data_IF_648151924241
#
_entry.id   IF_648151924241
#
_cell.length_a   1.000
_cell.length_b   1.000
_cell.length_c   1.000
_cell.angle_alpha   90.00
_cell.angle_beta   90.00
_cell.angle_gamma   90.00
#
_symmetry.space_group_name_H-M   'P 1'
#
loop_
_entity.id
_entity.type
_entity.pdbx_description
1 polymer ?
#
# COMPACT_ATOMS: atom_id res chain seq x y z
N UNK A 1 -18.93 -30.71 -7.53
CA UNK A 1 -18.55 -31.70 -6.99
C UNK A 1 -17.96 -31.05 -5.80
N UNK A 2 -19.17 -32.11 -4.92
CA UNK A 2 -18.98 -31.36 -3.29
C UNK A 2 -17.89 -32.32 -2.40
N UNK A 3 -17.61 -31.66 -1.85
CA UNK A 3 -16.33 -32.46 -0.99
C UNK A 3 -17.41 -32.72 0.37
N UNK A 4 -17.36 -33.79 0.48
CA UNK A 4 -17.99 -34.69 1.60
C UNK A 4 -17.05 -34.05 3.14
N UNK A 5 -17.69 -33.45 3.78
CA UNK A 5 -17.31 -33.32 5.08
C UNK A 5 -17.09 -34.49 6.16
N UNK A 6 -15.60 -34.69 6.47
CA UNK A 6 -15.82 -35.60 6.81
C UNK A 6 -15.79 -35.18 8.69
N UNK A 7 -16.57 -35.80 9.39
CA UNK A 7 -16.96 -35.37 10.87
C UNK A 7 -15.80 -35.61 11.55
N UNK A 8 -14.90 -34.77 11.99
CA UNK A 8 -13.83 -34.87 12.76
C UNK A 8 -14.64 -35.27 14.02
N UNK A 9 -13.71 -36.27 15.24
CA UNK A 9 -14.16 -36.62 16.27
C UNK A 9 -14.57 -35.41 16.89
N UNK A 10 -15.42 -35.57 18.41
CA UNK A 10 -15.30 -34.76 19.08
C UNK A 10 -13.78 -34.83 20.42
N UNK A 11 -12.89 -33.86 20.01
CA UNK A 11 -11.82 -34.19 20.69
C UNK A 11 -11.79 -33.12 21.91
N UNK A 12 -11.31 -33.25 23.24
CA UNK A 12 -11.66 -32.74 24.58
C UNK A 12 -11.84 -31.28 24.30
N UNK A 13 -13.14 -30.55 24.51
CA UNK A 13 -12.96 -29.24 24.43
C UNK A 13 -12.76 -28.29 25.47
N UNK A 14 -11.44 -27.89 24.76
CA UNK A 14 -10.66 -26.20 25.18
C UNK A 14 -11.94 -25.24 24.54
N UNK A 15 -12.02 -24.49 25.48
CA UNK A 15 -12.95 -23.06 24.69
C UNK A 15 -12.36 -22.91 23.24
N UNK A 16 -13.09 -23.32 22.39
CA UNK A 16 -12.60 -23.07 20.65
C UNK A 16 -12.64 -21.76 20.61
N UNK A 17 -11.14 -21.18 20.66
CA UNK A 17 -11.15 -19.75 19.92
C UNK A 17 -11.41 -19.64 18.73
N UNK A 18 -12.00 -19.86 18.07
CA UNK A 18 -12.68 -19.75 16.86
C UNK A 18 -12.93 -18.27 16.54
N UNK A 19 -12.06 -17.18 16.01
CA UNK A 19 -12.40 -15.84 15.65
C UNK A 19 -14.10 -16.02 15.32
N UNK A 20 -15.21 -15.22 15.64
CA UNK A 20 -16.10 -14.93 14.97
C UNK A 20 -16.20 -14.01 13.64
N UNK A 21 -15.59 -13.27 13.64
CA UNK A 21 -15.18 -12.39 12.36
C UNK A 21 -14.25 -12.86 11.83
N UNK A 22 -14.72 -13.53 10.14
CA UNK A 22 -13.54 -13.33 9.46
C UNK A 22 -13.67 -12.04 8.15
N UNK A 23 -12.78 -11.37 8.48
CA UNK A 23 -12.36 -10.35 8.12
C UNK A 23 -11.93 -10.65 6.84
N UNK A 24 -12.30 -10.51 5.76
CA UNK A 24 -12.03 -10.73 4.09
C UNK A 24 -11.14 -9.97 3.64
N UNK A 25 -9.74 -9.41 3.89
CA UNK A 25 -9.40 -8.32 3.14
C UNK A 25 -9.56 -7.91 1.64
N UNK A 26 -10.57 -6.82 1.36
CA UNK A 26 -10.45 -6.38 -0.17
C UNK A 26 -9.35 -5.51 -0.56
N UNK A 27 -8.81 -5.79 -1.69
CA UNK A 27 -7.26 -5.36 -2.01
C UNK A 27 -8.11 -4.04 -2.82
N UNK A 28 -8.02 -2.87 -2.53
CA UNK A 28 -8.24 -1.89 -3.54
C UNK A 28 -6.88 -1.64 -4.13
N UNK A 29 -7.46 -1.00 -5.63
CA UNK A 29 -5.91 -0.39 -6.10
C UNK A 29 -5.60 0.31 -5.49
N UNK A 30 -3.98 0.93 -5.05
CA UNK A 30 -3.95 2.14 -4.93
C UNK A 30 -4.61 3.15 -5.36
N UNK A 31 -5.33 4.12 -4.62
CA UNK A 31 -5.88 5.20 -5.72
C UNK A 31 -5.00 5.75 -5.94
N UNK A 32 -5.43 6.68 -6.92
CA UNK A 32 -4.31 7.84 -7.21
C UNK A 32 -4.05 8.84 -6.25
N UNK A 33 -3.08 9.77 -6.32
CA UNK A 33 -2.14 10.69 -5.42
C UNK A 33 -3.70 11.34 -4.71
N UNK A 34 -4.98 11.71 -4.89
CA UNK A 34 -5.86 12.18 -4.15
C UNK A 34 -7.16 11.05 -3.74
N UNK A 35 -7.43 11.51 -2.66
CA UNK A 35 -8.34 10.58 -2.10
C UNK A 35 -9.98 11.35 -2.21
N UNK A 36 -10.89 10.47 -3.57
CA UNK A 36 -12.10 11.32 -3.13
C UNK A 36 -12.85 11.79 -2.20
N UNK A 37 -12.78 12.89 -1.74
CA UNK A 37 -13.59 13.68 -0.94
C UNK A 37 -14.83 14.37 -1.05
N UNK A 38 -16.13 14.56 -0.72
CA UNK A 38 -17.12 15.25 -0.90
C UNK A 38 -16.98 16.45 -0.82
N UNK A 39 -16.21 17.09 0.09
CA UNK A 39 -15.99 18.91 0.75
C UNK A 39 -15.40 19.47 -0.60
N UNK A 40 -14.82 18.59 -1.38
CA UNK A 40 -14.09 19.54 -3.08
C UNK A 40 -12.45 18.77 -2.77
N UNK A 41 -12.03 19.56 -3.96
CA UNK A 41 -11.01 18.92 -3.82
C UNK A 41 -10.11 19.26 -3.34
N UNK A 42 -9.81 20.46 -1.90
CA UNK A 42 -9.26 20.44 -1.09
C UNK A 42 -9.13 19.65 -0.38
N UNK A 43 -10.22 19.03 -0.15
CA UNK A 43 -10.18 17.85 1.02
C UNK A 43 -9.86 16.63 0.83
N UNK A 44 -9.54 16.00 -0.57
CA UNK A 44 -8.71 15.37 -0.92
C UNK A 44 -7.43 15.18 -0.75
N UNK A 45 -6.70 16.37 -0.58
CA UNK A 45 -5.08 16.64 -0.35
C UNK A 45 -5.26 16.37 1.39
N UNK A 46 -5.59 17.29 1.99
CA UNK A 46 -6.01 17.20 3.43
C UNK A 46 -5.99 15.44 4.15
N UNK A 47 -7.17 14.71 3.55
CA UNK A 47 -7.01 13.62 3.63
C UNK A 47 -6.09 12.64 3.65
N UNK A 48 -5.41 12.73 1.75
CA UNK A 48 -4.12 11.79 1.63
C UNK A 48 -3.03 12.62 2.34
N UNK A 49 -3.10 13.44 3.42
CA UNK A 49 -1.73 14.08 4.25
C UNK A 49 -2.05 13.23 5.56
N UNK A 50 -3.07 12.89 5.83
CA UNK A 50 -3.80 12.41 7.33
C UNK A 50 -3.21 10.68 6.60
N UNK A 51 -4.10 10.58 5.69
CA UNK A 51 -3.45 9.03 5.08
C UNK A 51 -1.71 9.17 5.52
N UNK A 52 -1.40 9.77 4.73
CA UNK A 52 0.37 9.74 4.90
C UNK A 52 1.09 9.81 6.37
N UNK A 53 0.77 10.73 7.31
CA UNK A 53 0.37 10.53 8.49
C UNK A 53 0.31 9.37 9.22
N UNK A 54 -0.78 8.58 8.77
CA UNK A 54 -0.41 7.08 9.44
C UNK A 54 0.03 6.46 8.90
N UNK A 55 0.73 6.28 7.45
CA UNK A 55 1.57 5.32 6.92
C UNK A 55 2.85 5.81 8.01
N UNK A 56 3.20 6.99 8.04
CA UNK A 56 4.29 7.07 9.11
C UNK A 56 4.06 6.85 10.61
N UNK A 57 2.76 6.56 10.95
CA UNK A 57 2.73 5.21 12.42
C UNK A 57 3.38 4.06 12.48
N UNK A 58 3.83 3.55 11.13
CA UNK A 58 4.65 2.40 11.01
C UNK A 58 5.62 2.61 11.55
N UNK A 59 6.51 3.70 12.08
CA UNK A 59 7.33 3.76 12.90
C UNK A 59 7.56 3.72 14.10
N UNK A 60 6.36 4.25 15.00
CA UNK A 60 6.31 4.09 16.15
C UNK A 60 5.66 2.69 16.59
N UNK A 61 4.77 2.14 15.43
CA UNK A 61 4.54 0.34 15.61
C UNK A 61 5.86 -0.07 16.12
N UNK A 62 6.72 0.04 14.90
CA UNK A 62 7.91 -0.88 14.98
C UNK A 62 8.56 -0.70 16.38
N UNK A 63 8.97 0.70 17.02
CA UNK A 63 9.40 0.61 17.91
C UNK A 63 9.00 0.16 19.28
N UNK A 64 7.47 0.26 19.08
CA UNK A 64 6.46 -1.04 19.95
C UNK A 64 6.94 -2.43 19.90
N UNK A 65 6.70 -3.23 18.59
CA UNK A 65 7.21 -4.06 18.04
C UNK A 65 8.70 -4.68 19.00
N UNK A 66 10.03 -3.50 18.56
CA UNK A 66 11.25 -3.86 19.33
C UNK A 66 10.91 -3.76 20.99
N UNK A 67 10.29 -3.48 21.69
CA UNK A 67 10.16 -3.37 22.77
C UNK A 67 9.30 -4.27 23.03
N UNK A 68 8.23 -4.51 22.52
CA UNK A 68 7.74 -6.34 22.91
C UNK A 68 8.32 -7.33 22.75
N UNK A 69 9.22 -7.10 21.77
CA UNK A 69 9.62 -8.33 21.20
C UNK A 69 11.23 -8.64 22.27
N UNK A 70 12.23 -7.63 22.46
CA UNK A 70 12.77 -7.66 23.96
C UNK A 70 11.67 -7.78 24.89
N UNK A 71 11.30 -7.55 25.64
CA UNK A 71 10.31 -8.39 26.92
C UNK A 71 9.91 -9.42 26.41
N UNK A 72 9.06 -9.88 25.30
CA UNK A 72 9.10 -11.10 25.13
C UNK A 72 10.27 -11.84 25.17
N UNK A 73 12.05 -11.71 25.27
CA UNK A 73 13.00 -12.57 24.81
C UNK A 73 13.86 -12.33 26.29
N UNK A 74 13.28 -11.20 26.92
CA UNK A 74 13.70 -11.13 28.51
C UNK A 74 12.50 -12.29 29.41
N UNK A 75 11.35 -12.45 29.24
CA UNK A 75 10.59 -12.81 30.20
C UNK A 75 10.19 -14.53 29.70
N UNK A 76 10.61 -14.87 28.81
CA UNK A 76 10.40 -16.00 28.42
C UNK A 76 11.58 -17.24 28.98
N UNK A 77 11.74 -18.32 29.51
CA UNK A 77 12.98 -19.37 29.77
C UNK A 77 13.42 -19.62 28.49
N UNK A 78 14.19 -20.20 28.50
CA UNK A 78 15.56 -20.48 27.92
C UNK A 78 15.10 -21.78 26.70
N UNK A 79 14.26 -23.03 27.64
CA UNK A 79 13.76 -23.95 27.17
C UNK A 79 12.61 -23.71 25.49
N UNK A 80 11.98 -22.54 25.58
CA UNK A 80 10.79 -22.18 24.48
C UNK A 80 11.89 -21.61 23.28
N UNK A 81 12.50 -21.62 23.38
CA UNK A 81 14.06 -20.66 22.14
C UNK A 81 14.01 -21.93 21.28
N UNK A 82 13.15 -22.04 20.15
CA UNK A 82 13.28 -22.96 18.92
C UNK A 82 13.95 -21.82 17.71
N UNK A 83 14.30 -22.51 17.17
CA UNK A 83 14.83 -22.01 15.80
C UNK A 83 13.01 -21.39 14.54
N UNK A 84 12.54 -22.15 15.22
CA UNK A 84 10.91 -22.05 14.65
C UNK A 84 10.38 -20.52 15.32
N UNK A 85 10.50 -20.13 16.58
CA UNK A 85 10.16 -19.08 17.05
C UNK A 85 11.23 -17.92 16.35
N UNK A 86 12.54 -17.98 16.65
CA UNK A 86 13.71 -17.36 16.30
C UNK A 86 13.01 -16.23 14.61
N UNK A 87 12.35 -17.49 13.37
CA UNK A 87 12.06 -17.08 12.47
C UNK A 87 10.89 -16.93 12.45
N UNK A 88 9.95 -16.85 13.14
CA UNK A 88 8.57 -16.30 12.90
C UNK A 88 9.17 -14.83 13.89
N UNK A 89 9.64 -14.47 14.63
CA UNK A 89 9.84 -13.35 15.17
C UNK A 89 10.21 -12.53 14.78
N UNK A 90 11.35 -12.97 14.45
CA UNK A 90 12.36 -12.44 12.59
C UNK A 90 11.24 -11.45 11.83
N UNK A 91 10.32 -12.66 10.99
CA UNK A 91 9.35 -12.48 10.08
C UNK A 91 8.70 -11.25 10.56
N UNK A 92 8.30 -10.99 11.99
CA UNK A 92 7.46 -10.03 12.45
C UNK A 92 8.41 -9.07 12.58
N UNK A 93 9.51 -8.50 12.99
CA UNK A 93 10.10 -7.53 13.05
C UNK A 93 10.74 -7.07 11.37
N UNK A 94 11.08 -7.85 10.48
CA UNK A 94 11.40 -7.50 9.27
C UNK A 94 10.20 -6.92 8.57
N UNK A 95 9.48 -7.19 8.72
CA UNK A 95 7.98 -6.85 7.31
C UNK A 95 7.76 -5.54 7.87
N UNK A 96 7.70 -4.66 9.08
CA UNK A 96 7.30 -3.17 9.46
C UNK A 96 9.24 -2.68 8.85
N UNK A 97 10.01 -3.16 9.25
CA UNK A 97 11.51 -2.63 8.85
C UNK A 97 11.50 -2.61 7.39
N UNK A 98 11.17 -3.45 6.39
CA UNK A 98 11.18 -3.55 5.52
C UNK A 98 10.15 -2.85 4.68
N UNK A 99 8.79 -2.53 5.48
CA UNK A 99 7.76 -1.91 4.71
C UNK A 99 7.86 -0.46 4.78
N UNK A 100 8.71 -0.15 6.03
CA UNK A 100 8.49 1.12 6.51
C UNK A 100 10.08 1.90 6.12
N UNK A 101 11.08 1.76 7.07
CA UNK A 101 12.29 1.84 7.40
C UNK A 101 13.30 2.20 6.21
N UNK A 102 13.52 0.87 5.71
CA UNK A 102 14.32 0.56 4.35
C UNK A 102 13.91 1.76 3.44
N UNK A 103 12.09 1.66 2.98
CA UNK A 103 12.48 2.50 1.68
C UNK A 103 13.01 4.02 2.09
N UNK A 104 12.47 4.70 3.48
CA UNK A 104 12.79 5.74 3.70
C UNK A 104 14.22 5.74 3.48
N UNK A 105 15.16 4.92 4.41
CA UNK A 105 16.72 4.93 4.28
C UNK A 105 17.27 5.15 2.40
N UNK A 106 16.57 4.22 1.36
CA UNK A 106 16.67 4.25 0.52
C UNK A 106 16.24 5.91 0.20
N UNK A 107 15.44 6.18 -0.32
CA UNK A 107 14.66 7.40 -0.68
C UNK A 107 15.55 8.92 -0.03
N UNK A 108 16.14 8.96 1.65
CA UNK A 108 17.08 9.96 1.79
C UNK A 108 18.82 9.68 0.77
N UNK A 109 18.89 8.61 1.25
CA UNK A 109 20.64 8.50 0.38
C UNK A 109 20.54 9.06 -0.93
N UNK A 110 19.35 8.29 -1.71
CA UNK A 110 19.42 8.88 -3.23
C UNK A 110 19.23 9.97 -3.45
N UNK A 111 18.40 10.83 -2.33
CA UNK A 111 18.04 12.22 -2.73
C UNK A 111 19.11 12.93 -2.35
N UNK A 112 20.28 12.74 -1.39
CA UNK A 112 21.23 13.04 -1.16
C UNK A 112 22.52 13.08 -2.09
N UNK A 113 22.21 11.76 -2.56
CA UNK A 113 23.36 11.58 -3.39
C UNK A 113 22.33 12.80 -4.90
N UNK A 114 21.02 12.87 -5.25
CA UNK A 114 21.06 13.82 -6.20
C UNK A 114 21.50 15.28 -5.63
N UNK A 115 21.22 15.05 -4.78
CA UNK A 115 21.43 17.35 -4.59
C UNK A 115 23.24 16.98 -4.66
N UNK A 116 24.10 15.91 -4.25
CA UNK A 116 25.27 15.86 -4.08
C UNK A 116 25.73 15.79 -6.40
N UNK A 117 25.07 15.33 -6.80
CA UNK A 117 25.29 15.22 -8.01
C UNK A 117 25.05 15.84 -8.82
N UNK A 118 23.53 17.02 -8.31
CA UNK A 118 23.05 18.47 -9.22
C UNK A 118 24.47 18.87 -8.87
N UNK A 119 24.81 19.24 -7.29
CA UNK A 119 25.92 20.36 -7.06
C UNK A 119 27.59 20.06 -7.52
N UNK A 120 27.69 18.77 -8.20
CA UNK A 120 29.15 18.42 -8.90
C UNK A 120 28.90 18.39 -10.34
N UNK A 121 28.35 20.02 -11.14
CA UNK A 121 27.74 19.76 -12.43
C UNK A 121 27.33 18.47 -13.12
N UNK A 122 26.68 17.66 -12.33
CA UNK A 122 26.24 16.13 -12.93
C UNK A 122 27.00 15.36 -13.09
N UNK A 123 28.14 15.20 -11.85
CA UNK A 123 29.16 14.63 -11.61
C UNK A 123 29.38 14.17 -10.76
N UNK A 124 29.87 12.53 -10.08
CA UNK A 124 30.09 11.84 -8.91
C UNK A 124 31.04 12.15 -8.74
N UNK A 125 31.91 13.07 -8.03
CA UNK A 125 33.71 12.78 -7.55
C UNK A 125 34.16 11.53 -7.40
N UNK A 126 35.71 11.28 -8.07
CA UNK A 126 36.10 10.06 -7.90
C UNK A 126 35.02 8.79 -8.87
N UNK A 127 33.68 8.85 -9.52
CA UNK A 127 33.52 7.94 -10.19
C UNK A 127 33.71 8.17 -11.62
N UNK A 128 34.00 7.42 -12.46
CA UNK A 128 34.23 7.78 -13.62
C UNK A 128 32.84 7.35 -14.66
N UNK A 129 32.74 8.84 -15.93
CA UNK A 129 31.79 8.94 -16.21
C UNK A 129 31.06 7.41 -17.13
N UNK A 130 32.19 6.38 -17.66
CA UNK A 130 32.23 5.21 -17.94
C UNK A 130 32.37 4.35 -17.38
N UNK A 131 31.85 3.90 -16.71
CA UNK A 131 31.66 2.38 -16.44
C UNK A 131 31.32 1.15 -17.32
N UNK A 132 31.82 0.35 -18.11
CA UNK A 132 31.35 -0.84 -18.79
C UNK A 132 30.76 -1.95 -17.71
N UNK A 133 29.59 -2.74 -17.29
CA UNK A 133 29.12 -3.45 -16.76
C UNK A 133 29.88 -4.71 -16.38
N UNK A 134 31.09 -4.38 -17.25
CA UNK A 134 32.13 -5.80 -17.08
C UNK A 134 33.15 -5.15 -16.01
N UNK A 135 33.26 -4.07 -15.49
CA UNK A 135 34.20 -3.42 -14.73
C UNK A 135 33.97 -3.44 -13.53
N UNK A 136 34.08 -4.57 -12.65
CA UNK A 136 34.12 -4.84 -11.43
C UNK A 136 35.36 -4.83 -10.49
N UNK A 137 36.70 -3.76 -10.67
CA UNK A 137 37.59 -3.57 -10.09
C UNK A 137 37.27 -2.75 -8.54
N UNK A 138 37.62 -3.20 -7.16
CA UNK A 138 36.94 -3.16 -5.62
C UNK A 138 36.46 -1.29 -5.51
N UNK A 139 37.63 -0.73 -6.18
CA UNK A 139 36.83 0.64 -6.08
C UNK A 139 35.61 1.52 -6.84
N UNK A 140 35.71 0.67 -7.85
CA UNK A 140 34.35 0.97 -8.83
C UNK A 140 33.17 0.78 -8.40
N UNK A 141 33.50 -0.87 -7.74
CA UNK A 141 32.12 -1.37 -6.77
C UNK A 141 31.45 -0.16 -5.95
N UNK A 142 32.03 0.39 -5.03
CA UNK A 142 31.34 1.73 -4.09
C UNK A 142 30.70 2.47 -5.64
N UNK A 143 31.21 2.86 -6.89
CA UNK A 143 30.92 3.82 -7.02
C UNK A 143 29.33 3.19 -8.11
N UNK A 144 29.43 1.87 -8.63
CA UNK A 144 28.42 1.57 -9.22
C UNK A 144 27.41 1.22 -8.19
N UNK A 145 27.64 0.78 -6.83
CA UNK A 145 26.72 0.28 -5.63
C UNK A 145 25.63 2.15 -5.04
N UNK A 146 26.59 3.03 -5.60
CA UNK A 146 26.48 4.49 -5.20
C UNK A 146 25.45 4.82 -6.52
N UNK A 147 25.43 4.24 -7.36
CA UNK A 147 24.72 4.45 -8.32
C UNK A 147 24.98 5.25 -9.37
N UNK A 148 25.96 5.82 -9.55
CA UNK A 148 26.96 6.43 -10.47
C UNK A 148 27.21 6.11 -11.69
N UNK A 149 26.36 4.64 -11.95
CA UNK A 149 26.59 4.35 -13.17
C UNK A 149 25.08 4.19 -14.28
N UNK A 150 23.75 4.27 -13.14
CA UNK A 150 22.59 3.94 -13.75
C UNK A 150 21.56 4.80 -12.39
N UNK A 151 21.75 5.72 -12.66
CA UNK A 151 20.36 6.49 -11.81
C UNK A 151 18.97 6.25 -12.52
N UNK A 152 19.05 6.06 -13.43
CA UNK A 152 18.05 5.85 -14.49
C UNK A 152 16.99 4.49 -14.07
N UNK A 153 18.17 3.16 -14.28
CA UNK A 153 17.25 1.87 -14.25
C UNK A 153 17.05 1.13 -12.99
N UNK A 154 17.31 1.27 -11.50
CA UNK A 154 17.30 0.92 -10.54
C UNK A 154 15.93 2.14 -10.71
N UNK A 155 15.96 3.21 -10.92
CA UNK A 155 14.71 3.79 -10.75
C UNK A 155 13.35 3.52 -11.57
N UNK A 156 13.80 2.94 -12.71
CA UNK A 156 13.24 3.25 -13.90
C UNK A 156 12.07 1.68 -14.16
N UNK A 157 13.30 0.28 -13.82
CA UNK A 157 12.89 -0.89 -13.86
C UNK A 157 11.29 -1.00 -12.70
N UNK A 158 11.77 -0.71 -11.05
CA UNK A 158 10.84 -0.72 -10.38
C UNK A 158 9.56 0.28 -11.21
N UNK A 159 10.11 1.36 -11.49
CA UNK A 159 8.65 2.46 -11.80
C UNK A 159 7.39 1.57 -12.70
N UNK A 160 8.72 1.24 -14.01
CA UNK A 160 7.85 0.85 -14.37
C UNK A 160 7.31 -0.65 -14.32
N UNK A 161 7.66 -1.47 -13.46
CA UNK A 161 7.07 -2.59 -13.30
C UNK A 161 5.81 -2.04 -11.91
N UNK A 162 6.12 -0.94 -11.23
CA UNK A 162 4.80 -0.53 -10.63
C UNK A 162 3.60 0.06 -11.60
N UNK A 163 4.04 0.48 -12.31
CA UNK A 163 3.07 1.11 -13.73
C UNK A 163 2.22 -0.07 -14.53
N UNK A 164 3.14 -1.06 -14.67
CA UNK A 164 2.44 -2.13 -15.34
C UNK A 164 1.83 -3.17 -14.30
N UNK A 165 1.94 -3.30 -13.37
CA UNK A 165 1.23 -3.66 -11.97
C UNK A 165 -0.31 -3.40 -11.57
N UNK A 166 0.03 -1.73 -11.64
CA UNK A 166 -1.20 -0.51 -11.66
C UNK A 166 -2.22 -0.71 -13.00
N UNK A 167 -1.66 -1.15 -14.00
CA UNK A 167 -2.83 -1.75 -15.27
C UNK A 167 -3.19 -1.98 -15.51
N UNK A 168 -2.31 -3.49 -15.02
CA UNK A 168 -3.00 -5.25 -15.12
C UNK A 168 -3.98 -5.10 -13.72
N UNK A 169 -3.66 -4.30 -12.96
CA UNK A 169 -4.72 -4.69 -11.90
C UNK A 169 -5.93 -3.46 -12.36
N UNK A 170 -6.22 -2.37 -12.29
CA UNK A 170 -7.41 -1.99 -13.16
C UNK A 170 -7.95 -2.31 -14.10
N UNK A 171 -6.67 -2.67 -14.97
CA UNK A 171 -7.65 -3.24 -15.81
C UNK A 171 -8.36 -4.73 -15.75
N UNK A 172 -7.87 -5.87 -15.26
CA UNK A 172 -8.62 -6.65 -14.95
C UNK A 172 -9.65 -6.69 -13.86
N UNK A 173 -9.81 -5.65 -12.71
CA UNK A 173 -10.69 -5.35 -12.18
C UNK A 173 -11.81 -4.60 -12.35
N UNK A 174 -11.29 -3.43 -13.06
CA UNK A 174 -12.19 -2.58 -13.63
C UNK A 174 -12.83 -2.10 -15.21
N UNK A 175 -11.60 -2.02 -15.78
CA UNK A 175 -12.34 -1.94 -17.01
C UNK A 175 -12.47 -2.97 -18.10
N UNK A 176 -12.19 -4.27 -17.52
CA UNK A 176 -12.47 -5.78 -18.78
C UNK A 176 -14.04 -5.91 -18.26
N UNK A 177 -14.39 -6.22 -16.95
CA UNK A 177 -15.60 -6.23 -16.31
C UNK A 177 -16.79 -5.70 -16.82
N UNK A 178 -16.51 -4.24 -16.90
CA UNK A 178 -17.56 -2.84 -17.40
C UNK A 178 -17.80 -3.34 -18.52
N UNK A 179 -16.76 -3.38 -19.91
CA UNK A 179 -16.61 -3.69 -20.80
C UNK A 179 -17.77 -4.78 -21.22
N UNK A 180 -17.63 -6.02 -20.75
CA UNK A 180 -18.15 -7.47 -21.06
C UNK A 180 -19.73 -7.06 -19.94
N UNK A 181 -20.16 -5.82 -19.02
CA UNK A 181 -21.18 -5.61 -18.62
C UNK A 181 -22.06 -4.86 -19.49
N UNK A 182 -21.11 -3.92 -20.36
CA UNK A 182 -22.30 -3.42 -21.51
C UNK A 182 -22.63 -4.00 -22.66
N UNK A 183 -21.69 -4.91 -22.82
CA UNK A 183 -22.10 -5.50 -24.14
C UNK A 183 -23.73 -6.61 -24.39
N UNK A 184 -24.23 -6.26 -23.60
CA UNK A 184 -25.59 -6.58 -23.28
C UNK A 184 -26.08 -7.97 -22.81
N UNK A 185 -24.67 -8.79 -22.82
CA UNK A 185 -25.00 -10.14 -22.02
C UNK A 185 -25.28 -10.07 -20.22
N UNK A 186 -26.52 -9.41 -20.06
CA UNK A 186 -27.30 -9.29 -18.78
C UNK A 186 -27.66 -10.26 -18.18
N UNK A 187 -26.09 -11.03 -17.55
CA UNK A 187 -26.10 -11.74 -16.26
C UNK A 187 -26.41 -11.01 -15.23
N UNK A 188 -27.94 -10.46 -14.77
CA UNK A 188 -28.33 -9.76 -13.68
C UNK A 188 -27.89 -9.73 -12.59
N UNK A 189 -26.81 -10.57 -12.31
CA UNK A 189 -26.39 -10.77 -11.03
C UNK A 189 -24.49 -10.01 -11.17
N UNK A 190 -24.15 -9.53 -12.19
CA UNK A 190 -23.22 -8.41 -12.05
C UNK A 190 -22.82 -7.82 -10.65
N UNK A 191 -22.10 -7.86 -9.55
CA UNK A 191 -22.39 -7.14 -8.31
C UNK A 191 -21.63 -5.89 -8.73
N UNK A 192 -21.92 -4.68 -8.12
CA UNK A 192 -22.16 -3.00 -8.41
C UNK A 192 -20.95 -2.93 -8.69
N UNK A 193 -19.62 -3.60 -8.67
CA UNK A 193 -18.12 -3.78 -8.24
C UNK A 193 -18.06 -3.76 -10.09
N UNK A 194 -18.74 -4.07 -11.01
CA UNK A 194 -18.25 -4.94 -11.77
C UNK A 194 -19.17 -3.41 -12.97
N UNK A 195 -19.94 -2.77 -12.56
CA UNK A 195 -20.24 -1.81 -12.92
C UNK A 195 -19.55 0.03 -13.15
N UNK A 196 -18.46 -0.41 -11.85
CA UNK A 196 -17.86 0.82 -11.58
C UNK A 196 -16.54 0.63 -13.06
N UNK A 197 -16.37 1.42 -13.90
CA UNK A 197 -15.44 1.52 -14.46
C UNK A 197 -14.59 2.71 -14.26
N UNK A 198 -14.76 3.95 -13.23
CA UNK A 198 -14.10 4.81 -12.45
C UNK A 198 -14.60 5.85 -13.20
N UNK A 199 -15.89 5.73 -14.41
CA UNK A 199 -16.16 7.00 -15.51
C UNK A 199 -15.28 7.70 -16.28
N UNK A 200 -13.84 6.89 -16.36
CA UNK A 200 -12.91 7.31 -17.22
C UNK A 200 -13.33 7.52 -19.07
N UNK A 201 -13.42 8.38 -19.81
CA UNK A 201 -13.99 8.87 -21.03
C UNK A 201 -12.51 7.88 -22.06
N UNK A 202 -13.00 7.81 -22.96
CA UNK A 202 -12.03 6.75 -24.08
C UNK A 202 -11.57 7.84 -24.42
N UNK A 203 -9.79 8.28 -24.84
CA UNK A 203 -9.06 8.63 -25.51
C UNK A 203 -8.49 7.31 -26.65
N UNK A 204 -9.43 8.47 -27.92
CA UNK A 204 -8.73 7.55 -29.05
C UNK A 204 -10.01 6.39 -29.35
N UNK A 205 -10.51 6.36 -28.73
CA UNK A 205 -11.84 5.19 -28.57
C UNK A 205 -11.60 4.15 -27.52
N UNK A 206 -10.20 4.34 -26.67
CA UNK A 206 -9.82 2.84 -25.90
C UNK A 206 -9.87 3.87 -24.74
N UNK A 207 -10.39 2.76 -23.58
CA UNK A 207 -9.96 3.45 -22.06
C UNK A 207 -9.39 2.50 -21.65
N UNK A 208 -8.35 1.51 -22.39
CA UNK A 208 -7.13 0.60 -21.30
C UNK A 208 -6.39 1.74 -22.20
N UNK A 209 -6.10 2.82 -23.07
CA UNK A 209 -5.20 3.57 -23.70
C UNK A 209 -5.42 4.92 -22.50
N UNK A 210 -6.29 5.56 -21.87
CA UNK A 210 -7.07 5.83 -21.36
C UNK A 210 -6.25 6.39 -19.19
N UNK A 211 -6.50 4.90 -19.06
CA UNK A 211 -6.07 4.02 -18.09
C UNK A 211 -4.34 3.88 -17.95
N UNK A 212 -3.68 3.98 -18.95
CA UNK A 212 -2.76 3.63 -19.55
C UNK A 212 -1.90 5.05 -19.15
N UNK A 213 -2.56 6.08 -19.78
CA UNK A 213 -1.99 7.32 -19.83
C UNK A 213 -1.99 7.76 -18.55
N UNK A 214 -3.35 7.96 -17.98
CA UNK A 214 -3.37 8.11 -16.54
C UNK A 214 -2.17 7.47 -15.61
N UNK A 215 -1.91 6.44 -15.44
CA UNK A 215 -0.95 5.89 -14.64
C UNK A 215 0.33 6.14 -14.98
N UNK A 216 0.70 6.20 -16.18
CA UNK A 216 1.89 6.90 -16.32
C UNK A 216 2.41 8.20 -16.29
N UNK A 217 1.35 9.12 -16.43
CA UNK A 217 1.62 10.76 -15.65
C UNK A 217 1.68 10.40 -13.93
N UNK A 218 0.79 9.74 -13.41
CA UNK A 218 0.91 9.60 -12.23
C UNK A 218 2.44 9.49 -11.89
N UNK A 219 2.66 8.39 -12.21
CA UNK A 219 3.96 7.17 -11.71
C UNK A 219 5.19 7.97 -12.29
N UNK A 220 5.26 8.36 -13.61
CA UNK A 220 6.58 9.30 -14.12
C UNK A 220 6.25 10.78 -13.43
N UNK A 221 5.26 11.31 -13.32
CA UNK A 221 5.15 12.86 -13.43
C UNK A 221 4.74 13.12 -11.81
N UNK A 222 3.89 12.62 -11.33
CA UNK A 222 3.04 13.28 -9.90
C UNK A 222 3.15 12.54 -8.71
N UNK A 223 4.21 11.21 -9.00
CA UNK A 223 5.00 10.35 -7.84
C UNK A 223 5.81 11.07 -7.32
N UNK A 224 6.62 11.48 -7.90
CA UNK A 224 7.74 12.06 -7.39
C UNK A 224 7.74 13.56 -6.27
N UNK A 225 6.70 14.79 -7.35
CA UNK A 225 6.91 15.60 -6.29
C UNK A 225 5.76 15.61 -4.98
N UNK A 226 4.63 14.49 -5.54
CA UNK A 226 3.75 14.17 -3.99
C UNK A 226 4.56 12.90 -2.87
N UNK A 227 5.75 11.85 -3.63
CA UNK A 227 6.41 11.55 -2.30
C UNK A 227 7.24 12.54 -1.56
N UNK A 228 7.94 13.86 -2.50
CA UNK A 228 8.57 14.31 -1.94
C UNK A 228 7.97 14.70 -0.62
N UNK A 229 6.72 16.07 -0.72
CA UNK A 229 6.05 16.40 -0.33
C UNK A 229 5.41 15.51 1.16
N UNK A 230 4.48 14.81 0.54
CA UNK A 230 3.77 13.90 1.12
C UNK A 230 4.61 12.68 2.13
N UNK A 231 5.75 12.06 1.59
CA UNK A 231 6.25 11.18 2.09
C UNK A 231 7.63 11.75 3.09
N UNK A 232 8.28 12.24 2.32
CA UNK A 232 9.73 12.85 3.69
C UNK A 232 8.91 13.68 4.56
N UNK A 233 8.62 15.04 4.22
CA UNK A 233 7.98 15.73 5.24
C UNK A 233 6.78 14.95 6.63
N UNK A 234 6.03 13.88 6.26
CA UNK A 234 5.17 13.22 7.21
C UNK A 234 6.48 12.44 7.96
N UNK A 235 7.10 11.77 7.06
CA UNK A 235 8.04 10.85 7.84
C UNK A 235 9.11 11.63 8.73
N UNK A 236 9.65 12.63 8.20
CA UNK A 236 10.47 13.63 9.47
C UNK A 236 9.81 13.95 10.72
N UNK A 237 8.38 14.50 10.38
CA UNK A 237 7.25 14.56 11.70
C UNK A 237 6.54 13.55 12.11
N UNK A 238 6.55 12.46 12.00
CA UNK A 238 6.89 10.96 12.72
C UNK A 238 7.86 10.87 13.69
N UNK A 239 9.41 10.45 13.03
CA UNK A 239 10.63 10.57 13.38
C UNK A 239 10.68 11.89 14.35
N UNK A 240 10.39 12.98 14.11
CA UNK A 240 10.66 14.13 15.33
C UNK A 240 9.83 13.93 16.60
N UNK A 241 8.06 13.49 16.10
CA UNK A 241 7.82 13.01 17.20
C UNK A 241 7.46 12.02 18.13
N UNK A 242 8.49 10.86 17.13
CA UNK A 242 8.93 9.64 18.56
C UNK A 242 9.69 10.49 18.93
N UNK A 243 10.86 10.78 18.53
CA UNK A 243 12.23 11.11 19.31
C UNK A 243 11.79 12.59 20.09
N UNK A 244 11.16 13.57 20.30
CA UNK A 244 11.21 14.44 21.35
C UNK A 244 9.52 14.08 22.73
N UNK A 245 8.61 13.74 21.63
CA UNK A 245 7.40 13.53 22.30
C UNK A 245 7.13 12.18 22.90
N UNK A 246 7.82 11.09 22.27
CA UNK A 246 8.10 9.65 22.43
C UNK A 246 6.57 9.23 22.13
N UNK A 247 6.02 7.71 22.54
CA UNK A 247 5.21 7.75 21.59
C UNK A 247 3.94 7.49 21.77
N UNK A 248 3.67 8.78 21.34
CA UNK A 248 2.04 9.15 22.04
C UNK A 248 1.31 9.71 20.53
N UNK A 249 0.91 8.90 19.77
CA UNK A 249 0.13 8.81 18.56
C UNK A 249 -1.18 9.13 18.88
N UNK A 250 -2.20 10.07 18.51
CA UNK A 250 -3.63 10.11 18.14
C UNK A 250 -3.72 9.09 17.25
N UNK A 251 -4.46 7.99 17.02
CA UNK A 251 -4.73 7.00 16.01
C UNK A 251 -6.03 7.96 15.67
N UNK A 252 -5.52 8.57 14.28
CA UNK A 252 -6.98 9.22 13.24
C UNK A 252 -7.60 8.49 12.38
N UNK A 253 -8.50 7.84 12.66
CA UNK A 253 -9.45 6.60 11.86
C UNK A 253 -9.39 7.87 10.39
N UNK A 254 -9.23 7.38 8.93
CA UNK A 254 -9.99 7.62 7.81
C UNK A 254 -11.12 7.71 8.23
N UNK A 255 -11.75 9.22 7.89
CA UNK A 255 -13.20 9.42 7.47
C UNK A 255 -13.20 8.65 6.09
N UNK A 256 -14.10 7.86 6.56
CA UNK A 256 -14.28 6.70 4.94
C UNK A 256 -16.13 7.85 4.76
N UNK A 257 -16.10 7.93 3.60
CA UNK A 257 -17.35 8.60 3.09
C UNK A 257 -18.61 8.19 3.71
N UNK A 258 -18.76 7.30 4.47
CA UNK A 258 -19.76 6.41 4.60
C UNK A 258 -20.81 7.17 5.34
N UNK A 259 -21.04 8.43 5.74
CA UNK A 259 -21.83 9.55 5.75
C UNK A 259 -22.64 10.24 4.95
N UNK A 260 -21.96 9.43 3.07
CA UNK A 260 -22.92 10.19 1.96
C UNK A 260 -23.69 9.08 1.22
N UNK A 261 -23.82 8.01 1.71
CA UNK A 261 -24.50 6.61 1.51
C UNK A 261 -25.14 6.53 2.97
N UNK A 262 -26.33 7.68 2.89
CA UNK A 262 -27.37 7.43 3.61
C UNK A 262 -27.70 5.81 2.55
N UNK A 263 -28.27 4.99 2.99
CA UNK A 263 -28.11 3.50 2.82
C UNK A 263 -27.28 2.91 2.01
N UNK A 264 -26.18 2.69 2.21
CA UNK A 264 -24.84 1.75 1.70
C UNK A 264 -25.56 0.52 2.48
N UNK A 265 -26.23 -0.26 2.82
CA UNK A 265 -26.87 -1.25 3.23
C UNK A 265 -27.04 -1.30 5.01
N UNK A 266 -28.05 -0.58 4.82
CA UNK A 266 -28.83 -0.34 6.15
C UNK A 266 -29.97 -1.54 6.11
N UNK A 267 -29.88 -2.39 7.71
CA UNK A 267 -30.56 -3.55 7.15
C UNK A 267 -32.02 -3.31 7.16
N UNK A 268 -32.55 -2.01 7.25
CA UNK A 268 -34.04 -1.89 7.34
C UNK A 268 -34.50 -1.75 6.21
N UNK A 269 -34.35 -2.01 5.05
CA UNK A 269 -34.62 -1.74 4.14
C UNK A 269 -35.49 -3.60 3.80
N UNK A 270 -34.11 -4.15 4.62
CA UNK A 270 -34.55 -5.63 4.16
C UNK A 270 -35.89 -6.17 5.56
N UNK A 271 -35.58 -5.17 6.77
CA UNK A 271 -36.79 -4.84 7.35
C UNK A 271 -38.11 -5.00 6.94
N UNK A 272 -38.65 -3.99 6.42
CA UNK A 272 -39.52 -3.40 5.73
C UNK A 272 -40.06 -4.46 4.38
N UNK A 273 -39.49 -5.62 3.82
CA UNK A 273 -39.72 -6.64 2.85
C UNK A 273 -39.92 -7.72 4.01
N UNK A 274 -40.09 -7.55 4.99
CA UNK A 274 -40.28 -9.28 5.58
C UNK A 274 -41.11 -8.98 6.57
N UNK A 275 -42.45 -7.46 6.56
CA UNK A 275 -43.43 -7.11 7.38
C UNK A 275 -44.95 -7.99 5.97
N UNK A 276 -45.52 -8.66 6.65
CA UNK A 276 -46.45 -9.43 5.72
C UNK A 276 -47.16 -7.65 5.69
N UNK A 277 -48.09 -7.58 4.28
CA UNK A 277 -48.77 -6.57 3.83
C UNK A 277 -50.02 -7.28 4.37
N UNK A 278 -50.86 -6.15 5.81
CA UNK A 278 -51.39 -6.52 7.12
C UNK A 278 -52.80 -6.04 6.27
N UNK A 279 -53.30 -6.63 5.25
CA UNK A 279 -54.51 -6.73 4.05
C UNK A 279 -55.98 -5.83 5.29
N UNK A 280 -56.30 -5.12 4.93
CA UNK A 280 -57.78 -4.75 6.07
C UNK A 280 -58.46 -4.53 5.08
#
# INVERSE_FOLDING_TARGET
AEEALAATPPGRGGPSCRPQLRVRPVMLPVKSTSVVDVQGYWQSWVARWHQALRHCQGVAELSYILLATWDLVCSLPVSVYSLRFALNLSRVLLRPLFMHIVPICQAMALGVLTVHWLWNRRSVPRCPHRIGLANLDGELLLCGLAGAFELVWPVAVPLGLLALSNFLFIWVTFVKPAAVSRGGTSDARGGVWHAADGGVPPALGSRGLTTAMLIALDCAVLMAPIMAIYGVVAELLACWNVMLRGNQFKYITATKATSLAEDYGSTAEAEQKLLPEKTA
#
